data_IF_114594819754
#
_entry.id   IF_114594819754
#
_cell.length_a   1.000
_cell.length_b   1.000
_cell.length_c   1.000
_cell.angle_alpha   90.00
_cell.angle_beta   90.00
_cell.angle_gamma   90.00
#
_symmetry.space_group_name_H-M   'P 1'
#
loop_
_entity.id
_entity.type
_entity.pdbx_description
1 polymer ?
#
# COMPACT_ATOMS: atom_id res chain seq x y z
N UNK A 1 -1.79 -4.64 -12.18
CA UNK A 1 -1.71 -5.60 -10.82
C UNK A 1 -0.94 -3.89 -9.85
N UNK A 2 -0.22 -2.99 -10.40
CA UNK A 2 0.34 -1.95 -8.66
C UNK A 2 -0.97 -1.03 -8.80
N UNK A 3 -2.06 -1.17 -9.28
CA UNK A 3 -3.36 0.03 -9.68
C UNK A 3 -3.89 -0.53 -8.16
N UNK A 4 -3.80 -1.42 -7.60
CA UNK A 4 -4.86 -1.84 -6.44
C UNK A 4 -4.38 -1.08 -5.02
N UNK A 5 -3.21 -0.78 -4.68
CA UNK A 5 -2.54 0.00 -3.78
C UNK A 5 -2.58 1.14 -3.55
N UNK A 6 -2.32 1.75 -4.99
CA UNK A 6 -2.62 3.48 -5.35
C UNK A 6 -3.81 3.53 -4.70
N UNK A 7 -5.00 2.68 -5.04
CA UNK A 7 -6.34 3.06 -4.77
C UNK A 7 -6.84 3.61 -3.44
N UNK A 8 -6.08 3.51 -2.69
CA UNK A 8 -6.10 3.42 -1.15
C UNK A 8 -6.05 4.99 -0.57
N UNK A 9 -7.38 5.50 0.17
CA UNK A 9 -7.38 6.82 0.64
C UNK A 9 -6.58 6.80 1.18
N UNK A 10 -5.33 8.35 0.91
CA UNK A 10 -4.62 8.46 1.59
C UNK A 10 -2.71 7.98 1.82
N UNK A 11 -2.87 6.96 0.40
CA UNK A 11 -1.45 6.38 -0.05
C UNK A 11 -1.09 7.57 -0.95
N UNK A 12 0.23 8.30 -0.99
CA UNK A 12 0.58 9.47 -1.48
C UNK A 12 1.27 8.67 -2.65
N UNK A 13 2.50 7.98 -2.43
CA UNK A 13 2.64 6.99 -3.55
C UNK A 13 3.22 5.52 -2.98
N UNK A 14 2.64 4.24 -4.55
CA UNK A 14 3.29 3.14 -4.21
C UNK A 14 4.34 2.62 -5.21
N UNK A 15 5.43 2.56 -4.79
CA UNK A 15 6.64 1.88 -5.66
C UNK A 15 6.77 0.22 -5.38
N UNK A 16 6.33 -0.72 -6.38
CA UNK A 16 6.58 -1.67 -6.64
C UNK A 16 7.27 -2.68 -7.08
N UNK A 17 8.45 -3.53 -6.50
CA UNK A 17 9.42 -3.79 -7.28
C UNK A 17 9.19 -5.29 -7.71
N UNK A 18 8.60 -5.61 -8.63
CA UNK A 18 8.38 -6.82 -9.32
C UNK A 18 9.53 -7.94 -9.36
N UNK A 19 10.84 -7.49 -9.24
CA UNK A 19 11.88 -8.13 -9.30
C UNK A 19 12.40 -9.15 -7.96
N UNK A 20 12.14 -8.01 -6.88
CA UNK A 20 12.37 -8.53 -5.35
C UNK A 20 10.62 -8.88 -4.74
N UNK A 21 10.32 -8.46 -5.65
CA UNK A 21 8.36 -9.09 -5.10
C UNK A 21 8.05 -8.48 -4.01
N UNK A 22 9.21 -7.08 -3.79
CA UNK A 22 8.64 -6.06 -2.52
C UNK A 22 7.87 -4.84 -2.91
N UNK A 23 7.00 -4.31 -2.19
CA UNK A 23 6.09 -3.38 -2.39
C UNK A 23 6.16 -2.03 -1.27
N UNK A 24 6.90 -1.07 -1.63
CA UNK A 24 6.94 0.25 -0.70
C UNK A 24 5.69 1.06 -0.90
N UNK A 25 4.79 1.35 0.31
CA UNK A 25 3.86 2.80 0.50
C UNK A 25 4.08 3.33 1.02
N UNK A 26 4.12 4.78 0.58
CA UNK A 26 3.92 6.23 1.17
C UNK A 26 2.87 6.76 1.51
N UNK A 27 2.45 7.09 2.52
CA UNK A 27 1.09 7.23 2.91
C UNK A 27 1.24 8.52 3.76
N UNK A 28 0.28 9.29 3.89
CA UNK A 28 0.11 10.69 4.88
C UNK A 28 -0.58 10.14 5.92
N UNK A 29 0.18 10.06 7.28
CA UNK A 29 -0.38 9.77 8.67
C UNK A 29 -1.30 10.48 8.99
N UNK A 30 -1.51 11.88 8.77
CA UNK A 30 -2.43 12.45 9.18
C UNK A 30 -4.19 12.48 8.22
N UNK A 31 -3.83 11.53 6.83
CA UNK A 31 -5.25 11.09 6.42
C UNK A 31 -5.32 9.96 6.25
N UNK A 32 -4.75 8.84 7.41
CA UNK A 32 -4.66 7.34 6.84
C UNK A 32 -3.73 6.74 7.93
N UNK A 33 -4.09 5.88 9.16
CA UNK A 33 -3.27 4.83 9.66
C UNK A 33 -2.84 4.10 9.36
N UNK A 34 -1.92 3.57 9.76
CA UNK A 34 -1.57 2.18 9.92
C UNK A 34 -2.07 0.83 9.45
N UNK A 35 -2.97 0.58 10.50
CA UNK A 35 -3.80 0.00 10.39
C UNK A 35 -4.82 -0.46 9.55
N UNK A 36 -5.29 1.06 8.46
CA UNK A 36 -5.84 1.37 7.38
C UNK A 36 -5.25 0.66 5.76
N UNK A 37 -4.02 1.45 5.97
CA UNK A 37 -3.06 1.19 4.86
C UNK A 37 -2.43 -0.78 5.29
N UNK A 38 -2.51 -1.17 6.34
CA UNK A 38 -2.58 -2.86 6.51
C UNK A 38 -3.51 -3.10 6.13
N UNK A 39 -4.67 -2.99 6.18
CA UNK A 39 -5.82 -3.84 6.06
C UNK A 39 -6.77 -3.09 4.07
N UNK A 40 -5.95 -2.35 3.53
CA UNK A 40 -5.68 -1.65 2.50
C UNK A 40 -4.89 -2.61 1.48
N UNK A 41 -3.68 -3.04 1.96
CA UNK A 41 -2.54 -4.20 0.91
C UNK A 41 -3.44 -5.33 1.25
N UNK A 42 -3.66 -5.67 2.31
CA UNK A 42 -4.29 -7.03 2.49
C UNK A 42 -5.55 -7.47 1.32
N UNK A 43 -6.38 -6.37 0.65
CA UNK A 43 -7.37 -6.12 0.02
C UNK A 43 -6.86 -5.95 -1.18
N UNK A 44 -5.60 -5.67 -0.94
CA UNK A 44 -4.98 -5.80 -2.48
C UNK A 44 -4.24 -7.09 -2.78
N UNK A 45 -4.37 -7.97 -1.79
CA UNK A 45 -3.62 -9.42 -1.66
C UNK A 45 -2.51 -9.47 -1.68
N UNK A 46 -1.66 -8.44 -0.98
CA UNK A 46 -0.35 -8.13 -0.52
C UNK A 46 -0.73 -8.60 0.91
N UNK A 47 0.11 -8.89 1.83
CA UNK A 47 0.84 -9.44 3.06
C UNK A 47 1.96 -8.29 4.03
N UNK A 48 1.21 -7.30 4.18
CA UNK A 48 2.31 -6.07 5.06
C UNK A 48 3.03 -6.98 6.75
N UNK A 49 4.35 -6.84 6.12
CA UNK A 49 4.84 -7.17 7.19
C UNK A 49 5.53 -6.41 8.16
#
# INVERSE_FOLDING_TARGET
MGRAIASVKGVTEVDVNLETKEAVVEFEETRTDLEQIRAAVREAGYEPL
#
